data_IF_777285594462
#
_entry.id   IF_777285594462
#
_cell.length_a   1.000
_cell.length_b   1.000
_cell.length_c   1.000
_cell.angle_alpha   90.00
_cell.angle_beta   90.00
_cell.angle_gamma   90.00
#
_symmetry.space_group_name_H-M   'P 1'
#
loop_
_entity.id
_entity.type
_entity.pdbx_description
1 polymer ?
#
# COMPACT_ATOMS: atom_id res chain seq x y z
N UNK A 1 -16.45 -7.43 6.89
CA UNK A 1 -16.43 -7.49 8.37
C UNK A 1 -17.43 -6.10 8.17
N UNK A 2 -17.14 -4.71 7.59
CA UNK A 2 -16.97 -3.58 7.72
C UNK A 2 -19.07 -3.24 7.38
N UNK A 3 -18.87 -4.35 6.06
CA UNK A 3 -20.33 -3.34 5.80
C UNK A 3 -21.62 -4.65 6.25
N UNK A 4 -20.91 -5.78 6.78
CA UNK A 4 -22.13 -6.48 8.22
C UNK A 4 -22.18 -5.24 8.98
N UNK A 5 -21.47 -4.17 9.32
CA UNK A 5 -21.41 -3.29 10.87
C UNK A 5 -22.11 -2.29 9.87
N UNK A 6 -22.03 -2.02 8.65
CA UNK A 6 -22.79 -0.86 8.59
C UNK A 6 -24.48 -1.08 8.12
N UNK A 7 -24.54 -2.34 7.90
CA UNK A 7 -25.85 -3.44 7.99
C UNK A 7 -26.51 -3.18 9.09
N UNK A 8 -25.58 -3.14 10.28
CA UNK A 8 -26.34 -3.63 11.53
C UNK A 8 -26.60 -2.48 11.91
N UNK A 9 -26.46 -1.23 11.58
CA UNK A 9 -26.29 -0.09 12.27
C UNK A 9 -27.69 0.81 11.30
N UNK A 10 -28.14 -0.36 10.56
CA UNK A 10 -29.47 0.40 9.82
C UNK A 10 -29.58 1.34 8.82
N UNK A 11 -27.64 1.37 8.09
CA UNK A 11 -27.48 2.52 6.92
C UNK A 11 -26.79 1.04 5.54
N UNK A 12 -27.82 1.00 5.03
CA UNK A 12 -27.78 0.62 3.50
C UNK A 12 -26.19 0.96 3.10
N UNK A 13 -25.29 0.50 3.20
CA UNK A 13 -23.82 0.74 2.46
C UNK A 13 -23.59 -0.45 1.54
N UNK A 14 -23.57 0.39 -0.09
CA UNK A 14 -23.06 -0.25 -1.16
C UNK A 14 -22.04 0.27 -1.61
N UNK A 15 -21.15 -0.39 -1.96
CA UNK A 15 -19.83 -0.52 -2.67
C UNK A 15 -19.51 0.01 -4.20
N UNK A 16 -19.17 1.14 -4.36
CA UNK A 16 -19.44 2.17 -5.81
C UNK A 16 -17.79 1.32 -5.89
N UNK A 17 -17.82 1.20 -7.28
CA UNK A 17 -16.14 1.38 -7.94
C UNK A 17 -15.98 3.10 -7.87
N UNK A 18 -14.95 3.72 -7.98
CA UNK A 18 -14.65 5.13 -7.94
C UNK A 18 -15.17 5.33 -9.12
N UNK A 19 -14.63 4.19 -10.75
CA UNK A 19 -15.25 4.93 -11.97
C UNK A 19 -17.02 4.70 -12.03
N UNK A 20 -17.40 4.25 -11.14
CA UNK A 20 -18.76 4.29 -11.31
C UNK A 20 -19.84 5.57 -10.58
N UNK A 21 -18.86 6.66 -9.67
CA UNK A 21 -19.30 7.11 -8.85
C UNK A 21 -19.79 8.20 -10.62
N UNK A 22 -21.00 9.31 -10.56
CA UNK A 22 -21.72 10.05 -11.08
C UNK A 22 -21.04 11.56 -11.01
N UNK A 23 -20.56 11.77 -9.86
CA UNK A 23 -19.84 13.14 -9.34
C UNK A 23 -21.13 14.23 -8.60
N UNK A 24 -22.09 13.53 -8.91
CA UNK A 24 -23.56 14.22 -8.04
C UNK A 24 -23.56 13.45 -6.60
N UNK A 25 -22.76 12.43 -6.39
CA UNK A 25 -23.08 11.89 -5.04
C UNK A 25 -22.92 12.44 -3.64
N UNK A 26 -23.48 12.90 -3.01
CA UNK A 26 -23.19 13.83 -1.48
C UNK A 26 -22.05 13.16 -1.12
N UNK A 27 -20.76 14.42 -1.18
CA UNK A 27 -19.54 13.75 -0.23
C UNK A 27 -19.35 13.04 0.82
N UNK A 28 -20.68 13.54 1.94
CA UNK A 28 -20.96 13.22 3.28
C UNK A 28 -21.14 11.71 3.23
N UNK A 29 -21.38 11.02 1.75
CA UNK A 29 -21.88 9.89 2.18
C UNK A 29 -21.10 9.24 1.46
N UNK A 30 -19.62 9.19 0.75
CA UNK A 30 -18.90 8.89 -0.20
C UNK A 30 -17.47 8.79 1.14
N UNK A 31 -17.35 7.22 1.65
CA UNK A 31 -16.29 7.44 2.21
C UNK A 31 -14.92 6.35 1.62
N UNK A 32 -13.84 6.72 1.06
CA UNK A 32 -12.99 6.34 0.70
C UNK A 32 -12.10 5.51 1.18
N UNK A 33 -11.76 4.06 0.92
CA UNK A 33 -11.70 3.15 1.62
C UNK A 33 -9.87 3.20 1.63
N UNK A 34 -9.70 3.53 3.00
CA UNK A 34 -8.32 3.34 3.62
C UNK A 34 -7.84 2.38 4.45
N UNK A 35 -5.90 1.66 3.45
CA UNK A 35 -5.76 1.19 4.85
C UNK A 35 -5.28 1.23 6.01
N UNK A 36 -5.50 0.41 6.98
CA UNK A 36 -5.43 1.01 8.17
C UNK A 36 -6.23 1.57 9.19
N UNK A 37 -7.27 2.22 8.22
CA UNK A 37 -8.93 2.29 8.73
C UNK A 37 -9.69 1.42 8.58
N UNK A 38 -10.76 1.33 7.29
CA UNK A 38 -12.18 0.55 7.39
C UNK A 38 -11.49 -1.08 6.15
N UNK A 39 -9.70 -0.68 5.88
CA UNK A 39 -9.38 -1.78 5.44
C UNK A 39 -7.87 -2.36 6.90
N UNK A 40 -8.31 -3.44 7.05
CA UNK A 40 -6.98 -3.51 8.53
C UNK A 40 -5.62 -4.15 8.19
N UNK A 41 -5.09 -3.30 8.39
CA UNK A 41 -3.49 -4.00 8.11
C UNK A 41 -2.66 -5.52 8.56
N UNK A 42 -3.70 -5.75 9.26
CA UNK A 42 -3.39 -7.28 9.56
C UNK A 42 -3.41 -8.21 8.33
N UNK A 43 -4.38 -7.70 7.28
CA UNK A 43 -4.60 -8.42 6.06
C UNK A 43 -2.94 -9.00 5.29
N UNK A 44 -1.92 -7.78 5.31
CA UNK A 44 -1.00 -7.99 5.18
C UNK A 44 0.26 -8.61 5.65
N UNK A 45 -0.37 -9.43 6.89
CA UNK A 45 0.83 -10.08 7.96
C UNK A 45 1.43 -11.21 7.64
N UNK A 46 0.58 -11.91 6.53
CA UNK A 46 1.33 -13.25 5.54
C UNK A 46 1.76 -12.34 4.40
N UNK A 47 1.94 -11.55 4.29
CA UNK A 47 2.60 -10.81 2.81
C UNK A 47 1.70 -10.92 1.82
N UNK A 48 0.38 -11.45 2.18
CA UNK A 48 -0.51 -11.93 0.98
C UNK A 48 -1.23 -10.32 0.62
N UNK A 49 -1.43 -10.29 -1.03
CA UNK A 49 -1.78 -9.20 -1.42
C UNK A 49 -0.95 -7.50 -1.10
N UNK A 50 0.36 -8.10 -1.23
CA UNK A 50 1.80 -6.97 -1.29
C UNK A 50 2.74 -7.46 -2.04
N UNK A 51 2.72 -6.43 -3.18
CA UNK A 51 3.27 -6.94 -4.45
C UNK A 51 4.65 -7.45 -4.18
N UNK A 52 5.25 -8.45 -4.97
CA UNK A 52 6.21 -8.86 -5.15
C UNK A 52 7.18 -8.11 -6.69
N UNK A 53 8.20 -7.19 -6.05
CA UNK A 53 9.40 -6.55 -7.20
C UNK A 53 10.12 -8.18 -7.49
N UNK A 54 9.83 -7.78 -8.99
CA UNK A 54 10.90 -8.38 -9.99
C UNK A 54 12.57 -8.67 -10.02
N UNK A 55 13.24 -9.61 -10.20
CA UNK A 55 14.69 -9.50 -10.17
C UNK A 55 15.29 -11.21 -10.43
N UNK A 56 15.66 -11.55 -10.57
CA UNK A 56 16.91 -12.63 -10.01
C UNK A 56 17.15 -13.15 -8.85
N UNK A 57 17.00 -12.59 -7.90
CA UNK A 57 17.46 -12.44 -6.20
C UNK A 57 16.45 -12.18 -5.39
N UNK A 58 15.40 -11.67 -5.98
CA UNK A 58 14.31 -11.31 -5.41
C UNK A 58 14.06 -9.93 -5.10
N UNK A 59 13.71 -8.74 -5.61
CA UNK A 59 14.00 -7.51 -5.64
C UNK A 59 13.17 -7.13 -4.50
N UNK A 60 13.56 -5.55 -3.91
CA UNK A 60 12.86 -4.86 -2.68
C UNK A 60 11.63 -4.41 -2.89
N UNK A 61 10.43 -4.89 -2.26
CA UNK A 61 9.47 -4.40 -2.71
C UNK A 61 9.62 -2.82 -1.30
N UNK A 62 9.21 -1.57 -1.78
CA UNK A 62 9.23 -0.59 -0.80
C UNK A 62 8.29 0.08 -0.74
N UNK A 63 7.08 0.02 0.25
CA UNK A 63 5.99 0.68 0.76
C UNK A 63 6.19 1.83 0.97
N UNK A 64 5.67 3.15 0.88
CA UNK A 64 5.46 4.45 1.25
C UNK A 64 4.32 4.65 1.70
N UNK A 65 4.66 4.84 3.15
CA UNK A 65 2.90 5.17 3.93
C UNK A 65 3.06 6.73 3.79
N UNK A 66 1.69 6.76 3.47
CA UNK A 66 1.40 8.60 3.16
C UNK A 66 1.70 9.67 4.34
N UNK A 67 1.50 10.45 4.52
CA UNK A 67 1.41 11.87 4.90
C UNK A 67 0.42 11.54 5.49
N UNK A 68 0.52 12.13 7.10
CA UNK A 68 -0.56 12.38 8.05
C UNK A 68 -1.72 10.46 8.67
N UNK A 69 -0.71 9.61 7.99
CA UNK A 69 -1.28 8.38 8.52
C UNK A 69 -1.04 8.25 10.42
N UNK A 70 -1.47 7.65 10.97
CA UNK A 70 -1.88 7.55 12.13
C UNK A 70 -0.65 6.67 12.93
N UNK A 71 0.11 7.34 14.02
CA UNK A 71 1.44 6.92 14.49
C UNK A 71 1.28 5.07 14.77
N UNK A 72 -0.29 4.64 15.08
CA UNK A 72 -0.47 2.68 15.33
C UNK A 72 -0.23 2.44 13.92
N UNK A 73 -0.56 3.41 12.88
CA UNK A 73 -1.04 2.64 11.84
C UNK A 73 0.24 2.61 10.99
N UNK A 74 1.66 3.50 11.37
CA UNK A 74 3.08 3.82 10.68
C UNK A 74 3.72 2.53 11.43
N UNK A 75 3.63 2.15 12.76
CA UNK A 75 4.19 0.77 13.40
C UNK A 75 3.73 -0.08 12.99
N UNK A 76 2.44 -0.07 12.69
CA UNK A 76 1.73 -1.61 12.00
C UNK A 76 2.16 -1.67 10.18
N UNK A 77 2.57 -0.79 9.79
CA UNK A 77 3.66 -1.12 8.54
C UNK A 77 4.67 -1.30 8.57
N UNK A 78 5.83 -0.75 9.63
CA UNK A 78 7.12 -0.85 10.24
C UNK A 78 7.21 -2.03 10.48
N UNK A 79 5.94 -2.86 11.51
CA UNK A 79 6.43 -4.29 11.89
C UNK A 79 6.26 -5.08 10.72
N UNK A 80 5.42 -4.86 9.35
CA UNK A 80 5.57 -5.85 8.08
C UNK A 80 6.99 -5.54 7.79
N UNK A 81 7.92 -5.24 7.96
CA UNK A 81 9.32 -5.00 7.40
C UNK A 81 10.08 -5.81 8.47
N UNK A 82 9.64 -5.41 9.28
CA UNK A 82 10.77 -5.93 10.81
C UNK A 82 10.23 -7.79 11.03
N UNK A 83 8.67 -8.38 10.25
CA UNK A 83 8.66 -9.37 10.70
C UNK A 83 8.84 -9.83 9.50
N UNK A 84 9.19 -9.38 8.26
CA UNK A 84 9.39 -9.70 7.52
C UNK A 84 8.64 -9.81 6.19
N UNK A 85 7.38 -10.08 6.20
CA UNK A 85 5.94 -10.10 6.16
C UNK A 85 5.92 -10.92 4.83
N UNK A 86 6.79 -10.15 3.18
CA UNK A 86 6.76 -10.67 2.25
C UNK A 86 8.03 -12.03 2.08
N UNK A 87 8.96 -12.32 3.09
CA UNK A 87 9.57 -13.87 3.03
C UNK A 87 8.96 -14.74 3.08
N UNK A 88 7.73 -14.57 3.77
CA UNK A 88 6.59 -15.29 4.29
C UNK A 88 6.16 -16.21 2.41
N UNK A 89 6.03 -15.72 1.64
CA UNK A 89 5.67 -15.52 0.49
C UNK A 89 6.71 -15.90 -0.67
N UNK A 90 8.05 -15.23 -0.13
CA UNK A 90 8.79 -15.33 -1.06
C UNK A 90 10.44 -15.29 -0.51
N UNK A 91 10.77 -15.99 -0.09
CA UNK A 91 11.88 -16.37 0.82
C UNK A 91 12.99 -14.99 0.25
N UNK A 92 13.55 -15.26 -0.89
CA UNK A 92 14.31 -13.85 -1.86
C UNK A 92 13.77 -12.39 -1.66
N UNK A 93 12.30 -12.40 -1.53
CA UNK A 93 11.61 -11.22 -1.81
C UNK A 93 11.81 -10.17 -0.05
N UNK A 94 12.11 -8.92 -0.49
CA UNK A 94 12.39 -8.29 0.59
C UNK A 94 11.56 -6.95 0.59
N UNK A 95 10.95 -6.67 1.87
CA UNK A 95 10.30 -5.39 2.78
C UNK A 95 10.91 -4.39 2.77
N UNK A 96 10.98 -3.16 2.43
CA UNK A 96 11.42 -1.82 2.97
C UNK A 96 10.25 -0.82 3.17
N UNK A 97 10.21 -0.32 4.32
CA UNK A 97 9.19 0.83 4.94
C UNK A 97 9.27 2.27 4.54
N UNK A 98 8.93 3.22 3.78
CA UNK A 98 9.17 4.63 3.89
C UNK A 98 7.90 5.41 4.51
N UNK A 99 8.18 6.83 5.13
CA UNK A 99 7.22 7.52 5.78
C UNK A 99 7.61 8.78 5.04
N UNK A 100 6.06 9.04 4.44
CA UNK A 100 6.28 10.62 3.61
C UNK A 100 6.84 11.74 4.75
N UNK A 101 6.15 11.57 5.74
CA UNK A 101 6.14 13.07 6.52
C UNK A 101 6.95 12.66 7.94
N UNK A 102 8.03 11.62 8.03
CA UNK A 102 8.39 11.36 9.08
C UNK A 102 9.96 9.96 8.47
N UNK A 103 10.42 9.65 9.81
CA UNK A 103 11.56 8.89 9.28
C UNK A 103 11.27 7.34 9.58
N UNK A 104 11.87 5.96 8.50
CA UNK A 104 12.75 6.44 7.64
C UNK A 104 12.52 6.87 6.70
N UNK A 105 12.78 8.01 5.75
CA UNK A 105 12.13 8.75 4.63
C UNK A 105 12.63 7.88 3.54
N UNK A 106 11.60 8.26 2.22
CA UNK A 106 12.06 7.73 1.12
C UNK A 106 13.60 7.56 0.76
N UNK A 107 14.00 8.94 0.41
CA UNK A 107 15.40 9.06 -0.04
C UNK A 107 16.27 8.64 1.22
N UNK A 108 16.31 8.57 2.31
CA UNK A 108 17.12 7.74 3.01
C UNK A 108 17.19 6.29 2.58
N UNK A 109 16.05 5.78 2.87
CA UNK A 109 15.76 4.20 2.89
C UNK A 109 16.45 3.97 1.28
N UNK A 110 16.07 4.64 -0.23
CA UNK A 110 17.39 4.19 -0.97
C UNK A 110 18.20 4.31 -1.38
N UNK A 111 18.84 5.38 -0.03
CA UNK A 111 19.97 5.03 -0.28
C UNK A 111 21.05 4.52 0.44
N UNK A 112 19.99 4.03 1.78
CA UNK A 112 20.86 2.69 2.51
C UNK A 112 20.71 1.36 1.47
N UNK A 113 19.46 0.95 0.36
CA UNK A 113 19.62 0.30 -0.15
C UNK A 113 20.17 -0.04 -1.44
N UNK A 114 21.11 1.31 -2.19
CA UNK A 114 22.02 1.06 -2.91
C UNK A 114 23.46 1.19 -2.28
N UNK A 115 23.60 1.53 -0.67
CA UNK A 115 24.48 1.31 -0.33
C UNK A 115 24.82 -0.14 0.38
N UNK A 116 24.10 -1.20 0.12
CA UNK A 116 23.85 -2.24 0.18
C UNK A 116 24.03 -3.33 -0.56
N UNK A 117 24.09 -2.65 -2.11
CA UNK A 117 24.19 -3.19 -3.24
C UNK A 117 22.86 -3.37 -4.19
N UNK A 118 21.71 -3.01 -3.51
CA UNK A 118 20.27 -3.51 -4.35
C UNK A 118 20.29 -2.85 -5.34
N UNK A 119 20.12 -3.69 -6.79
CA UNK A 119 19.24 -3.32 -7.96
C UNK A 119 18.57 -2.63 -8.19
N UNK A 120 17.76 -3.87 -7.71
CA UNK A 120 16.01 -3.69 -8.15
C UNK A 120 15.42 -3.36 -7.37
N UNK A 121 14.57 -1.87 -7.28
CA UNK A 121 13.62 -1.70 -6.52
C UNK A 121 11.78 -1.41 -7.00
N UNK A 122 10.89 -2.15 -6.08
CA UNK A 122 9.34 -1.67 -6.74
C UNK A 122 8.92 -0.88 -5.90
N UNK A 123 8.82 0.33 -5.60
CA UNK A 123 8.58 1.91 -5.08
C UNK A 123 6.80 1.48 -5.38
N UNK A 124 5.84 1.36 -4.19
CA UNK A 124 4.83 1.15 -4.02
C UNK A 124 4.07 2.18 -2.99
N UNK A 125 3.34 3.40 -3.18
CA UNK A 125 2.46 3.61 -1.99
C UNK A 125 1.07 2.71 -1.50
N UNK A 126 1.49 2.94 -0.21
CA UNK A 126 0.92 2.07 0.99
C UNK A 126 -0.90 2.40 0.88
N UNK A 127 -1.21 2.37 -0.14
CA UNK A 127 -2.84 3.15 -0.91
C UNK A 127 -3.02 2.01 -1.46
N UNK A 128 -4.60 2.10 -1.46
CA UNK A 128 -4.95 1.28 -2.90
C UNK A 128 -4.53 1.28 -4.32
N UNK A 129 -4.89 3.07 -4.81
CA UNK A 129 -4.48 3.60 -5.76
C UNK A 129 -3.93 4.97 -5.53
N UNK A 130 -2.80 5.48 -5.47
CA UNK A 130 -2.49 6.96 -5.76
C UNK A 130 -3.12 7.85 -7.00
N UNK A 131 -3.45 9.18 -6.55
CA UNK A 131 -3.43 10.10 -7.17
C UNK A 131 -2.53 10.32 -8.38
N UNK A 132 -2.61 11.08 -9.61
CA UNK A 132 -1.52 11.01 -10.84
C UNK A 132 -0.65 12.22 -9.73
N UNK A 133 -1.43 13.16 -9.11
CA UNK A 133 -0.45 14.19 -8.42
C UNK A 133 0.46 13.91 -6.71
N UNK A 134 -0.08 12.95 -6.34
CA UNK A 134 0.91 12.15 -4.79
C UNK A 134 1.88 10.98 -5.98
N UNK A 135 1.63 10.42 -7.05
CA UNK A 135 2.72 9.87 -7.82
C UNK A 135 3.36 11.17 -8.07
N UNK A 136 3.52 11.57 -8.70
CA UNK A 136 4.32 12.85 -8.97
C UNK A 136 4.82 13.57 -7.78
N UNK A 137 4.27 14.00 -7.12
CA UNK A 137 4.83 14.57 -5.49
C UNK A 137 6.10 13.29 -4.94
N UNK A 138 5.29 11.91 -4.82
CA UNK A 138 6.52 10.82 -4.66
C UNK A 138 7.83 11.19 -5.74
N UNK A 139 7.52 11.25 -6.83
CA UNK A 139 9.25 10.96 -7.72
C UNK A 139 9.55 12.36 -7.52
N UNK A 140 8.84 13.94 -7.36
CA UNK A 140 9.96 14.91 -6.91
C UNK A 140 10.56 14.85 -5.62
N UNK A 141 10.35 14.19 -5.18
CA UNK A 141 10.77 13.52 -3.45
C UNK A 141 12.19 13.43 -3.59
N UNK A 142 12.47 12.76 -4.63
CA UNK A 142 13.51 11.65 -5.02
C UNK A 142 14.59 12.64 -5.87
N UNK A 143 13.85 13.77 -6.48
CA UNK A 143 14.67 14.36 -7.54
C UNK A 143 15.54 13.53 -8.42
N UNK A 144 16.93 14.26 -8.84
CA UNK A 144 18.05 13.29 -9.74
C UNK A 144 18.19 12.04 -8.57
N UNK A 145 18.17 11.84 -7.31
CA UNK A 145 18.21 10.64 -7.25
C UNK A 145 17.80 9.17 -8.13
N UNK A 146 16.05 9.87 -8.27
CA UNK A 146 15.24 8.59 -8.93
C UNK A 146 16.34 8.12 -10.01
N UNK A 147 17.15 8.69 -10.90
CA UNK A 147 17.55 8.41 -12.46
C UNK A 147 18.90 8.02 -12.48
N UNK A 148 19.65 7.16 -11.99
CA UNK A 148 20.92 6.70 -11.91
C UNK A 148 21.32 5.12 -12.51
N UNK A 149 21.93 5.18 -13.47
CA UNK A 149 22.09 3.79 -14.32
C UNK A 149 22.86 2.51 -13.54
N UNK A 150 22.82 2.86 -12.43
CA UNK A 150 23.03 1.64 -11.06
C UNK A 150 21.68 0.91 -10.01
N UNK A 151 20.59 1.58 -10.99
CA UNK A 151 19.87 1.32 -9.59
C UNK A 151 18.27 1.58 -10.73
N UNK A 152 17.99 0.34 -10.83
CA UNK A 152 16.56 0.45 -11.42
C UNK A 152 15.03 0.48 -10.43
N UNK A 153 14.48 1.25 -10.80
CA UNK A 153 13.23 2.03 -9.85
C UNK A 153 12.14 1.69 -10.84
N UNK A 154 11.37 0.61 -10.17
CA UNK A 154 10.07 0.20 -11.04
C UNK A 154 8.81 1.14 -9.57
N UNK A 155 7.47 1.15 -10.06
CA UNK A 155 6.52 1.62 -9.73
C UNK A 155 5.31 1.31 -9.81
N UNK A 156 4.40 1.17 -9.06
CA UNK A 156 3.10 0.76 -8.72
C UNK A 156 2.54 2.09 -8.04
N UNK A 157 1.45 2.06 -9.12
CA UNK A 157 0.08 3.41 -8.24
C UNK A 157 -0.66 3.43 -6.85
N UNK A 158 0.04 2.15 -6.12
CA UNK A 158 -0.71 1.49 -5.03
C UNK A 158 -0.31 -0.20 -5.14
N UNK A 159 -1.04 -0.43 -3.56
CA UNK A 159 -1.32 -2.06 -3.34
C UNK A 159 -2.43 -2.77 -4.37
N UNK A 160 -3.38 -2.09 -4.75
CA UNK A 160 -4.48 -2.49 -5.63
C UNK A 160 -5.29 -3.10 -4.61
N UNK A 161 -7.02 -3.46 -4.84
CA UNK A 161 -7.38 -3.72 -4.40
C UNK A 161 -9.11 -3.56 -4.99
N UNK A 162 -9.48 -5.02 -4.97
CA UNK A 162 -10.88 -5.29 -5.73
C UNK A 162 -11.70 -6.41 -4.71
N UNK A 163 -12.08 -5.42 -3.99
CA UNK A 163 -13.27 -5.95 -3.24
C UNK A 163 -14.15 -7.17 -3.56
N UNK A 164 -13.69 -8.40 -3.40
CA UNK A 164 -14.78 -9.40 -3.33
C UNK A 164 -16.17 -9.56 -2.65
N UNK A 165 -16.88 -9.26 -2.77
CA UNK A 165 -18.17 -9.40 -2.01
C UNK A 165 -18.45 -10.96 -1.95
N UNK A 166 -19.14 -11.84 -1.13
CA UNK A 166 -19.66 -12.88 -1.26
C UNK A 166 -20.78 -13.03 -1.71
N UNK A 167 -21.30 -13.93 -2.50
CA UNK A 167 -22.50 -13.78 -2.97
C UNK A 167 -23.19 -14.18 -1.68
N UNK A 168 -24.72 -13.39 -2.46
CA UNK A 168 -25.96 -13.87 -1.41
C UNK A 168 -26.20 -15.01 -1.03
N UNK A 169 -25.88 -15.53 -0.07
CA UNK A 169 -26.20 -17.17 -0.14
C UNK A 169 -25.21 -17.74 0.21
N UNK A 170 -23.78 -17.43 0.68
CA UNK A 170 -23.28 -18.25 1.56
C UNK A 170 -23.19 -17.72 3.18
N UNK A 171 -24.04 -18.81 3.63
CA UNK A 171 -24.18 -18.82 5.00
C UNK A 171 -24.07 -20.71 5.26
N UNK A 172 -22.66 -20.68 4.81
CA UNK A 172 -22.42 -22.37 5.56
C UNK A 172 -22.60 -22.28 6.47
N UNK A 173 -23.64 -22.40 7.60
CA UNK A 173 -23.88 -24.21 8.12
C UNK A 173 -23.14 -24.62 9.16
#
# INVERSE_FOLDING_TARGET
VHARRLERAGRAARMVIASELRGDEDPARVQQLRIGGLWPLAFFAEGRGLPLAEGDFGGITLLVVPAGAEATEREAWLELERTKALSKRSPFAGLRVALTDAEPSLPQVLAELRAAGTRSVLVVPAVFCASPGEMRALAESLGDAAFRDDFDLAWLPGLGGELCCAAPGDRAR
#
